data_IF_954804677045
#
_entry.id   IF_954804677045
#
_cell.length_a   1.000
_cell.length_b   1.000
_cell.length_c   1.000
_cell.angle_alpha   90.00
_cell.angle_beta   90.00
_cell.angle_gamma   90.00
#
_symmetry.space_group_name_H-M   'P 1'
#
loop_
_entity.id
_entity.type
_entity.pdbx_description
1 polymer ?
#
# COMPACT_ATOMS: atom_id res chain seq x y z
N UNK A 1 -69.92 1.71 -22.64
CA UNK A 1 -69.49 2.88 -23.44
C UNK A 1 -69.25 4.22 -22.27
N UNK A 2 -68.15 4.69 -23.13
CA UNK A 2 -67.37 5.08 -21.97
C UNK A 2 -66.96 7.13 -22.19
N UNK A 3 -66.22 7.09 -20.82
CA UNK A 3 -65.28 8.52 -20.67
C UNK A 3 -65.88 8.89 -19.48
N UNK A 4 -64.50 9.82 -18.42
CA UNK A 4 -63.60 10.20 -18.55
C UNK A 4 -62.58 9.72 -17.48
N UNK A 5 -61.30 9.89 -17.59
CA UNK A 5 -60.21 10.47 -18.46
C UNK A 5 -58.44 10.42 -17.59
N UNK A 6 -57.81 9.26 -17.96
CA UNK A 6 -56.89 9.43 -16.91
C UNK A 6 -55.73 9.98 -18.18
N UNK A 7 -55.32 11.09 -18.16
CA UNK A 7 -53.95 11.81 -18.14
C UNK A 7 -52.61 10.85 -18.23
N UNK A 8 -52.39 10.03 -19.01
CA UNK A 8 -51.54 9.52 -19.37
C UNK A 8 -50.18 10.69 -20.11
N UNK A 9 -49.38 11.07 -19.40
CA UNK A 9 -48.36 11.79 -19.70
C UNK A 9 -47.12 10.79 -20.30
N UNK A 10 -47.08 10.57 -21.35
CA UNK A 10 -45.96 9.87 -22.54
C UNK A 10 -44.71 10.95 -22.05
N UNK A 11 -44.14 10.01 -21.18
CA UNK A 11 -42.90 11.01 -21.29
C UNK A 11 -42.10 10.12 -22.30
N UNK A 12 -42.00 10.96 -23.08
CA UNK A 12 -40.73 11.15 -24.70
C UNK A 12 -39.25 10.51 -24.03
N UNK A 13 -39.29 9.73 -23.51
CA UNK A 13 -37.92 8.89 -23.63
C UNK A 13 -36.80 9.89 -24.97
N UNK A 14 -36.62 10.73 -25.01
CA UNK A 14 -35.32 10.95 -25.91
C UNK A 14 -33.96 10.55 -25.49
N UNK A 15 -34.14 9.09 -26.36
CA UNK A 15 -32.67 9.30 -26.22
C UNK A 15 -31.60 9.56 -26.80
N UNK A 16 -30.53 10.80 -25.67
CA UNK A 16 -29.58 11.44 -25.95
C UNK A 16 -28.67 10.77 -26.45
N UNK A 17 -28.34 10.74 -27.97
CA UNK A 17 -26.98 10.06 -28.39
C UNK A 17 -25.97 11.02 -27.51
N UNK A 18 -25.61 10.03 -26.23
CA UNK A 18 -24.13 10.50 -25.55
C UNK A 18 -23.07 11.01 -26.28
N UNK A 19 -23.11 12.16 -26.68
CA UNK A 19 -21.90 12.89 -26.98
C UNK A 19 -20.96 12.49 -25.92
N UNK A 20 -19.51 11.60 -26.28
CA UNK A 20 -18.57 11.75 -25.67
C UNK A 20 -18.04 13.09 -25.04
N UNK A 21 -18.43 12.73 -23.98
CA UNK A 21 -17.99 14.17 -23.06
C UNK A 21 -16.48 14.35 -23.40
N UNK A 22 -15.84 15.74 -23.88
CA UNK A 22 -14.82 15.87 -23.74
C UNK A 22 -14.25 16.94 -22.63
N UNK A 23 -14.75 16.56 -21.73
CA UNK A 23 -14.54 17.23 -20.39
C UNK A 23 -13.06 16.45 -19.70
N UNK A 24 -12.48 17.52 -19.31
CA UNK A 24 -10.99 16.82 -18.37
C UNK A 24 -11.72 16.14 -17.34
N UNK A 25 -11.43 15.32 -16.65
CA UNK A 25 -11.33 14.60 -15.58
C UNK A 25 -10.63 15.16 -14.30
N UNK A 26 -10.89 15.73 -13.34
CA UNK A 26 -9.84 15.95 -12.27
C UNK A 26 -9.99 15.64 -10.87
N UNK A 27 -11.43 14.58 -10.71
CA UNK A 27 -11.94 13.92 -10.06
C UNK A 27 -11.33 12.36 -9.82
N UNK A 28 -11.19 12.11 -10.52
CA UNK A 28 -11.07 10.19 -10.48
C UNK A 28 -9.59 9.82 -10.09
N UNK A 29 -10.08 8.69 -9.26
CA UNK A 29 -8.87 8.16 -8.00
C UNK A 29 -7.59 6.94 -8.78
N UNK A 30 -7.80 7.67 -10.14
CA UNK A 30 -6.89 6.63 -11.52
C UNK A 30 -5.66 7.39 -11.41
N UNK A 31 -4.49 7.61 -10.37
CA UNK A 31 -3.74 8.67 -10.16
C UNK A 31 -2.48 8.44 -11.06
N UNK A 32 -2.04 7.05 -11.54
CA UNK A 32 -1.43 6.88 -12.57
C UNK A 32 -1.65 7.14 -14.32
N UNK A 33 -3.30 7.26 -14.17
CA UNK A 33 -3.85 6.59 -15.36
C UNK A 33 -3.85 5.24 -16.07
N UNK A 34 -3.61 4.33 -15.50
CA UNK A 34 -3.29 3.19 -15.49
C UNK A 34 -4.54 3.10 -16.34
N UNK A 35 -5.57 2.99 -15.75
CA UNK A 35 -6.95 2.28 -16.58
C UNK A 35 -6.98 2.96 -17.67
N UNK A 36 -6.78 3.72 -18.13
CA UNK A 36 -6.75 4.46 -19.20
C UNK A 36 -5.75 4.17 -20.41
N UNK A 37 -4.50 3.75 -20.17
CA UNK A 37 -3.37 3.51 -20.76
C UNK A 37 -3.61 2.40 -21.79
N UNK A 38 -3.43 2.58 -22.64
CA UNK A 38 -3.64 1.54 -23.81
C UNK A 38 -2.35 0.66 -23.72
N UNK A 39 -0.85 1.04 -23.41
CA UNK A 39 0.29 0.42 -23.29
C UNK A 39 -0.32 -1.00 -21.78
N UNK A 40 -1.03 -0.25 -21.03
CA UNK A 40 -1.67 -1.13 -19.50
C UNK A 40 -2.12 -2.42 -19.83
N UNK A 41 -3.33 -1.80 -21.28
CA UNK A 41 -4.70 -2.56 -21.47
C UNK A 41 -3.97 -3.54 -22.39
N UNK A 42 -2.75 -3.54 -23.52
CA UNK A 42 -2.01 -4.45 -24.28
C UNK A 42 -1.82 -5.56 -23.02
N UNK A 43 -1.15 -4.51 -22.15
CA UNK A 43 -0.03 -6.10 -21.24
C UNK A 43 -1.24 -6.87 -20.52
N UNK A 44 -2.31 -6.16 -20.13
CA UNK A 44 -3.69 -7.15 -19.87
C UNK A 44 -3.79 -8.22 -20.53
N UNK A 45 -4.31 -7.67 -21.55
CA UNK A 45 -4.72 -8.63 -22.98
C UNK A 45 -3.86 -10.03 -23.16
N UNK A 46 -2.54 -9.61 -23.03
CA UNK A 46 -1.62 -10.62 -23.76
C UNK A 46 -1.48 -11.32 -22.46
N UNK A 47 -1.59 -11.15 -20.96
CA UNK A 47 -1.40 -11.66 -19.36
C UNK A 47 -2.48 -12.45 -19.43
N UNK A 48 -3.94 -12.01 -20.50
CA UNK A 48 -5.08 -12.86 -19.98
C UNK A 48 -5.35 -13.91 -21.08
N UNK A 49 -4.88 -13.36 -22.39
CA UNK A 49 -4.73 -14.66 -23.56
C UNK A 49 -4.01 -15.27 -22.87
N UNK A 50 -2.62 -15.12 -22.38
CA UNK A 50 -1.64 -16.58 -21.98
C UNK A 50 -2.18 -17.67 -20.92
N UNK A 51 -3.48 -16.86 -20.20
CA UNK A 51 -3.72 -17.70 -19.31
C UNK A 51 -5.03 -18.70 -19.84
N UNK A 52 -5.70 -17.68 -21.15
CA UNK A 52 -6.35 -18.79 -21.53
C UNK A 52 -5.85 -19.87 -22.34
N UNK A 53 -4.52 -19.84 -22.68
CA UNK A 53 -3.91 -21.10 -23.59
C UNK A 53 -3.70 -21.58 -22.75
N UNK A 54 -3.21 -21.63 -21.44
CA UNK A 54 -2.49 -22.15 -20.74
C UNK A 54 -3.07 -23.54 -19.70
N UNK A 55 -3.87 -24.14 -20.99
CA UNK A 55 -4.73 -25.05 -20.13
C UNK A 55 -5.22 -25.32 -18.69
N UNK A 56 -5.01 -24.43 -17.97
CA UNK A 56 -4.67 -24.52 -16.23
C UNK A 56 -6.02 -24.90 -15.82
N UNK A 57 -6.52 -25.78 -15.85
CA UNK A 57 -7.63 -26.71 -14.32
C UNK A 57 -7.41 -27.78 -14.57
N UNK A 58 -6.36 -28.72 -13.37
CA UNK A 58 -7.43 -29.74 -13.07
C UNK A 58 -7.63 -29.88 -11.21
N UNK A 59 -8.38 -30.08 -10.74
CA UNK A 59 -9.31 -31.60 -10.75
C UNK A 59 -10.59 -31.15 -10.15
N UNK A 60 -11.44 -31.22 -11.26
CA UNK A 60 -12.88 -32.08 -10.46
C UNK A 60 -13.28 -32.88 -12.06
N UNK A 61 -13.10 -34.13 -12.28
CA UNK A 61 -13.35 -34.85 -13.23
C UNK A 61 -14.65 -34.58 -13.49
N UNK A 62 -14.87 -34.16 -14.93
CA UNK A 62 -15.53 -35.08 -16.30
C UNK A 62 -15.40 -34.62 -17.34
N UNK A 63 -15.04 -35.14 -18.25
CA UNK A 63 -14.55 -34.81 -19.58
C UNK A 63 -14.93 -33.99 -20.59
N UNK A 64 -14.49 -33.74 -21.33
CA UNK A 64 -14.99 -32.92 -22.65
C UNK A 64 -14.71 -31.23 -22.94
N UNK A 65 -14.18 -30.29 -23.94
CA UNK A 65 -14.15 -29.42 -23.82
C UNK A 65 -13.05 -28.19 -23.53
N UNK A 66 -12.30 -27.48 -24.42
CA UNK A 66 -11.98 -26.33 -23.86
C UNK A 66 -13.03 -25.14 -23.47
N UNK A 67 -12.76 -25.45 -21.96
CA UNK A 67 -13.24 -24.21 -21.09
C UNK A 67 -12.67 -23.24 -20.74
N UNK A 68 -12.78 -22.46 -20.93
CA UNK A 68 -12.48 -21.25 -21.38
C UNK A 68 -13.26 -20.39 -20.21
N UNK A 69 -12.82 -20.08 -18.69
CA UNK A 69 -13.92 -19.44 -17.57
C UNK A 69 -13.99 -17.74 -18.31
N UNK A 70 -14.55 -17.14 -18.17
CA UNK A 70 -14.86 -15.40 -18.05
C UNK A 70 -14.54 -15.38 -16.77
N UNK A 71 -15.08 -15.93 -15.98
CA UNK A 71 -15.39 -15.70 -14.47
C UNK A 71 -14.79 -17.10 -13.37
N UNK A 72 -15.12 -16.66 -12.12
CA UNK A 72 -14.49 -17.88 -11.25
C UNK A 72 -15.66 -18.97 -10.52
N UNK A 73 -16.81 -18.61 -11.34
CA UNK A 73 -18.12 -19.43 -10.43
C UNK A 73 -18.56 -20.02 -9.18
N UNK A 74 -17.09 -19.49 -8.05
CA UNK A 74 -17.69 -20.13 -6.94
C UNK A 74 -16.83 -18.91 -5.81
N UNK A 75 -16.56 -19.44 -4.66
CA UNK A 75 -15.88 -18.75 -3.77
C UNK A 75 -14.38 -19.57 -3.30
N UNK A 76 -13.82 -18.58 -2.84
CA UNK A 76 -12.29 -19.26 -2.52
C UNK A 76 -12.31 -20.50 -1.67
N UNK A 77 -13.47 -21.01 -1.33
CA UNK A 77 -13.29 -22.01 -0.36
C UNK A 77 -13.78 -23.40 -1.04
N UNK A 78 -14.84 -23.04 -2.25
CA UNK A 78 -15.41 -24.29 -3.25
C UNK A 78 -14.21 -24.30 -4.51
N UNK A 79 -15.46 -24.02 -5.63
CA UNK A 79 -14.76 -24.15 -7.06
C UNK A 79 -14.20 -23.29 -7.51
N UNK A 80 -13.85 -21.75 -7.07
CA UNK A 80 -13.41 -20.16 -7.49
C UNK A 80 -11.79 -20.43 -7.34
N UNK A 81 -11.81 -20.67 -6.03
CA UNK A 81 -9.95 -20.90 -5.67
C UNK A 81 -8.95 -21.46 -7.03
N UNK A 82 -8.27 -20.43 -7.46
CA UNK A 82 -7.51 -20.61 -8.81
C UNK A 82 -5.69 -20.79 -8.30
N UNK A 83 -4.98 -21.13 -9.55
CA UNK A 83 -3.28 -21.18 -9.07
C UNK A 83 -2.61 -19.90 -9.39
N UNK A 84 -3.66 -19.41 -10.18
CA UNK A 84 -3.36 -17.76 -10.20
C UNK A 84 -3.69 -16.86 -9.48
N UNK A 85 -4.67 -17.08 -8.65
CA UNK A 85 -4.75 -16.29 -8.08
C UNK A 85 -4.27 -16.76 -6.70
N UNK A 86 -3.78 -17.59 -5.79
CA UNK A 86 -2.67 -18.32 -4.96
C UNK A 86 -1.17 -18.08 -5.97
N UNK A 87 -0.84 -17.84 -6.70
CA UNK A 87 0.79 -17.38 -7.38
C UNK A 87 0.58 -15.75 -7.28
N UNK A 88 -0.06 -15.41 -7.46
CA UNK A 88 -0.20 -13.57 -7.92
C UNK A 88 -0.58 -13.19 -6.10
N UNK A 89 -1.10 -13.77 -5.17
CA UNK A 89 -1.20 -13.55 -3.18
C UNK A 89 0.61 -13.88 -3.32
N UNK A 90 1.40 -15.01 -3.74
CA UNK A 90 2.89 -15.20 -3.41
C UNK A 90 3.83 -13.77 -3.91
N UNK A 91 3.20 -13.50 -5.28
CA UNK A 91 3.74 -12.51 -5.33
C UNK A 91 3.46 -10.85 -4.34
N UNK A 92 2.02 -10.75 -4.51
CA UNK A 92 1.80 -9.39 -3.59
C UNK A 92 2.57 -9.75 -2.48
N UNK A 93 2.26 -10.68 -1.17
CA UNK A 93 2.84 -10.95 -0.17
C UNK A 93 4.51 -10.87 -0.48
N UNK A 94 4.98 -10.91 -1.22
CA UNK A 94 6.80 -10.84 -1.64
C UNK A 94 6.66 -9.31 -2.23
N UNK A 95 6.05 -8.51 -2.95
CA UNK A 95 6.33 -6.60 -3.13
C UNK A 95 5.96 -6.28 -1.63
N UNK A 96 4.88 -6.87 -0.57
CA UNK A 96 5.00 -5.84 0.17
C UNK A 96 5.36 -6.31 1.34
N UNK A 97 6.48 -7.38 1.53
CA UNK A 97 7.35 -7.62 2.27
C UNK A 97 6.53 -8.24 3.65
N UNK A 98 5.35 -8.98 3.16
CA UNK A 98 4.67 -9.81 4.25
C UNK A 98 4.93 -11.19 3.73
N UNK A 99 4.35 -12.30 5.31
CA UNK A 99 4.54 -13.58 4.80
C UNK A 99 3.15 -13.86 3.92
N UNK A 100 2.41 -13.69 3.93
CA UNK A 100 1.20 -13.64 3.11
C UNK A 100 0.29 -12.55 2.87
N UNK A 101 -0.38 -12.79 1.20
CA UNK A 101 -1.41 -11.94 0.79
C UNK A 101 -2.48 -12.21 0.94
N UNK A 102 -3.83 -11.50 0.67
CA UNK A 102 -5.14 -12.44 0.50
C UNK A 102 -5.95 -11.18 -0.09
N UNK A 103 -6.30 -11.83 -1.38
CA UNK A 103 -7.04 -10.74 -2.18
C UNK A 103 -8.64 -10.87 -2.37
N UNK A 104 -9.27 -9.80 -2.26
CA UNK A 104 -10.58 -9.31 -1.69
C UNK A 104 -11.43 -8.68 -3.04
N UNK A 105 -12.51 -8.75 -3.10
CA UNK A 105 -13.14 -8.22 -4.50
C UNK A 105 -13.12 -6.52 -4.06
N UNK A 106 -12.82 -6.14 -3.37
CA UNK A 106 -12.63 -4.44 -3.33
C UNK A 106 -12.10 -4.22 -1.44
N UNK A 107 -11.36 -2.73 -1.73
CA UNK A 107 -11.05 -2.37 -0.51
C UNK A 107 -12.11 -2.14 0.35
N UNK A 108 -13.24 -1.76 0.45
CA UNK A 108 -14.82 -1.89 1.24
C UNK A 108 -14.65 -3.41 1.83
N UNK A 109 -14.55 -4.52 1.22
CA UNK A 109 -14.71 -5.55 1.70
C UNK A 109 -13.54 -6.23 2.46
N UNK A 110 -11.99 -5.82 2.18
CA UNK A 110 -10.97 -6.09 3.00
C UNK A 110 -11.06 -5.78 4.28
N UNK A 111 -11.72 -4.02 4.50
CA UNK A 111 -11.70 -3.63 5.52
C UNK A 111 -12.61 -3.91 6.31
N UNK A 112 -13.77 -4.31 5.93
CA UNK A 112 -15.21 -4.76 6.48
C UNK A 112 -14.94 -6.28 6.76
N UNK A 113 -13.79 -6.89 6.25
CA UNK A 113 -13.34 -8.62 7.00
C UNK A 113 -12.37 -8.49 7.92
N UNK A 114 -11.89 -7.79 7.85
CA UNK A 114 -10.86 -7.45 8.76
C UNK A 114 -11.10 -6.90 10.16
N UNK A 115 -11.87 -5.72 9.95
CA UNK A 115 -12.13 -5.06 11.33
C UNK A 115 -13.34 -6.02 11.94
N UNK A 116 -14.42 -6.78 11.21
CA UNK A 116 -15.81 -7.91 11.70
C UNK A 116 -15.25 -9.11 12.28
N UNK A 117 -13.55 -9.32 11.94
CA UNK A 117 -13.77 -11.05 12.35
C UNK A 117 -12.40 -10.47 12.89
N UNK A 118 -11.12 -9.80 12.68
CA UNK A 118 -9.92 -9.90 13.92
C UNK A 118 -10.22 -9.60 15.28
N UNK A 119 -11.08 -8.10 15.48
CA UNK A 119 -11.36 -7.83 16.81
C UNK A 119 -12.40 -9.25 17.73
N UNK A 120 -12.07 -9.91 18.60
CA UNK A 120 -13.42 -10.46 19.04
C UNK A 120 -13.94 -10.47 20.43
N UNK A 121 -14.46 -10.52 21.31
CA UNK A 121 -15.20 -9.95 22.36
C UNK A 121 -14.15 -10.03 23.62
N UNK A 122 -14.11 -8.36 24.24
CA UNK A 122 -12.51 -8.55 25.21
C UNK A 122 -11.96 -7.19 24.43
N UNK A 123 -11.34 -7.55 22.76
CA UNK A 123 -10.80 -6.88 22.82
C UNK A 123 -11.19 -5.01 22.74
N UNK A 124 -10.42 -4.27 22.50
CA UNK A 124 -10.38 -2.92 22.48
C UNK A 124 -10.04 -2.58 20.92
N UNK A 125 -10.69 -1.64 20.17
CA UNK A 125 -10.16 -1.22 19.01
C UNK A 125 -10.23 0.48 19.04
N UNK A 126 -9.24 0.93 18.63
CA UNK A 126 -8.92 2.67 18.81
C UNK A 126 -8.62 2.89 17.36
N UNK A 127 -9.06 3.49 16.98
CA UNK A 127 -8.99 4.09 15.52
C UNK A 127 -9.12 5.70 15.16
N UNK A 128 -8.17 6.61 14.41
CA UNK A 128 -8.72 7.78 14.18
C UNK A 128 -9.69 7.72 13.86
N UNK A 129 -10.36 9.30 14.32
CA UNK A 129 -11.77 9.64 13.94
C UNK A 129 -11.98 10.03 12.62
N UNK A 130 -11.15 10.43 11.52
CA UNK A 130 -11.31 10.00 9.95
C UNK A 130 -11.22 8.92 9.33
N UNK A 131 -11.02 7.90 9.81
CA UNK A 131 -10.94 6.31 9.65
C UNK A 131 -12.15 6.60 8.10
N UNK A 132 -11.99 5.51 6.84
CA UNK A 132 -12.84 5.60 5.98
C UNK A 132 -13.85 4.83 6.60
N UNK A 133 -14.89 4.74 6.12
CA UNK A 133 -16.46 4.44 6.54
C UNK A 133 -16.54 2.84 6.51
N UNK A 134 -15.74 2.19 5.61
CA UNK A 134 -15.60 0.83 5.89
C UNK A 134 -14.99 0.28 6.57
N UNK A 135 -13.67 0.84 7.17
CA UNK A 135 -13.44 0.71 8.94
C UNK A 135 -14.51 1.00 10.01
N UNK A 136 -15.29 1.82 9.72
CA UNK A 136 -16.50 2.38 10.74
C UNK A 136 -17.20 0.39 10.58
N UNK A 137 -17.92 0.54 9.48
CA UNK A 137 -18.80 -0.52 8.98
C UNK A 137 -18.45 -1.65 9.74
N UNK A 138 -17.28 -2.05 9.43
CA UNK A 138 -16.56 -3.03 10.12
C UNK A 138 -15.86 -3.31 11.42
N UNK A 139 -16.11 -2.14 12.16
CA UNK A 139 -15.79 -2.08 13.67
C UNK A 139 -17.28 -2.23 14.43
N UNK A 140 -18.25 -1.40 13.17
CA UNK A 140 -19.62 -1.87 14.03
C UNK A 140 -20.42 -3.33 13.88
N UNK A 141 -19.98 -4.09 12.95
CA UNK A 141 -19.55 -5.57 12.54
C UNK A 141 -18.84 -6.45 13.38
N UNK A 142 -18.10 -6.08 14.02
CA UNK A 142 -17.08 -6.37 14.99
C UNK A 142 -18.25 -7.17 16.38
N UNK A 143 -17.48 -7.85 16.68
CA UNK A 143 -17.84 -8.64 17.83
C UNK A 143 -17.12 -8.08 19.49
N UNK A 144 -16.19 -6.82 19.25
CA UNK A 144 -15.83 -6.27 20.11
C UNK A 144 -16.63 -5.20 20.87
N UNK A 145 -17.04 -5.19 22.12
CA UNK A 145 -17.68 -4.45 22.99
C UNK A 145 -18.08 -2.52 22.82
N UNK A 146 -19.17 -1.90 22.25
CA UNK A 146 -18.92 -0.95 22.44
C UNK A 146 -18.70 0.29 23.56
N UNK A 147 -18.17 0.00 24.37
CA UNK A 147 -17.33 0.68 25.51
C UNK A 147 -15.70 0.36 25.05
N UNK A 148 -15.33 -0.67 24.62
CA UNK A 148 -13.97 -0.36 24.17
C UNK A 148 -13.47 -0.24 22.89
N UNK A 149 -14.78 0.25 21.74
CA UNK A 149 -14.10 0.66 20.88
C UNK A 149 -14.22 2.43 21.02
N UNK A 150 -12.56 3.04 20.74
CA UNK A 150 -12.27 4.48 21.57
C UNK A 150 -11.95 4.92 19.77
N UNK A 151 -11.83 6.28 19.94
CA UNK A 151 -11.19 7.24 19.13
C UNK A 151 -10.19 7.75 19.32
N UNK A 152 -8.75 8.21 18.75
CA UNK A 152 -8.10 9.58 18.92
C UNK A 152 -8.38 10.99 17.88
N UNK A 153 -7.54 11.93 18.02
CA UNK A 153 -7.82 12.67 17.15
C UNK A 153 -6.67 12.73 16.38
N UNK A 154 -7.10 13.46 15.38
CA UNK A 154 -7.13 13.28 14.18
C UNK A 154 -5.13 13.60 14.01
N UNK A 155 -4.26 12.27 13.51
CA UNK A 155 -3.10 12.14 13.06
C UNK A 155 -2.28 12.67 14.35
N UNK A 156 -3.29 12.90 15.99
CA UNK A 156 -2.27 12.87 16.84
C UNK A 156 -2.12 11.98 17.94
N UNK A 157 -0.59 11.49 17.50
CA UNK A 157 0.13 10.87 18.56
C UNK A 157 0.44 10.68 19.59
N UNK A 158 -0.21 11.82 20.49
CA UNK A 158 0.02 12.19 22.06
C UNK A 158 -1.73 11.97 22.23
N UNK A 159 -2.44 12.36 21.79
CA UNK A 159 -3.90 11.87 22.21
C UNK A 159 -3.69 10.31 22.19
N UNK A 160 -3.00 9.99 21.03
CA UNK A 160 -3.76 8.23 20.93
C UNK A 160 -2.38 7.41 22.09
N UNK A 161 -1.43 7.99 22.26
CA UNK A 161 -0.93 7.73 23.69
C UNK A 161 -2.02 7.80 25.08
N UNK A 162 -2.36 8.93 25.43
CA UNK A 162 -3.68 8.71 26.20
C UNK A 162 -4.40 8.10 26.52
N UNK A 163 -5.11 7.71 24.87
CA UNK A 163 -6.00 6.58 25.03
C UNK A 163 -5.54 5.20 25.31
N UNK A 164 -4.51 5.37 24.98
CA UNK A 164 -4.04 4.02 25.05
C UNK A 164 -3.51 3.67 26.64
N UNK A 165 -3.05 4.56 27.43
CA UNK A 165 -2.84 4.60 28.71
C UNK A 165 -3.87 4.32 29.43
N UNK A 166 -5.02 5.15 29.05
CA UNK A 166 -6.61 4.60 29.69
C UNK A 166 -6.97 3.30 29.60
N UNK A 167 -6.83 2.57 28.36
CA UNK A 167 -7.12 1.04 28.08
C UNK A 167 -6.12 0.36 29.24
N UNK A 168 -5.28 0.82 29.30
CA UNK A 168 -4.14 -0.62 30.16
C UNK A 168 -4.66 0.20 31.58
N UNK A 169 -4.87 1.37 31.89
CA UNK A 169 -5.39 1.34 33.73
C UNK A 169 -6.70 0.58 33.85
N UNK A 170 -7.54 0.51 32.82
CA UNK A 170 -8.67 0.25 32.85
C UNK A 170 -8.45 -1.04 32.76
N UNK A 171 -7.80 -2.21 32.01
CA UNK A 171 -7.05 -3.59 31.82
C UNK A 171 -6.86 -4.03 33.55
N UNK A 172 -5.69 -3.33 34.22
CA UNK A 172 -5.05 -3.75 35.32
C UNK A 172 -6.05 -3.58 36.36
N UNK A 173 -6.74 -2.28 36.31
CA UNK A 173 -8.02 -2.43 37.17
C UNK A 173 -9.65 -3.59 37.47
N UNK A 174 -9.16 -4.34 36.16
CA UNK A 174 -10.18 -5.50 35.75
C UNK A 174 -9.19 -6.51 36.26
N UNK A 175 -7.77 -6.60 36.01
CA UNK A 175 -7.26 -7.80 36.88
C UNK A 175 -6.78 -7.57 38.22
N UNK A 176 -6.82 -6.41 38.84
CA UNK A 176 -6.74 -6.37 40.49
C UNK A 176 -8.34 -6.96 40.81
N UNK A 177 -9.28 -6.42 40.60
CA UNK A 177 -10.84 -6.85 40.73
C UNK A 177 -10.55 -8.24 40.82
N UNK A 178 -10.13 -8.99 39.89
CA UNK A 178 -10.60 -10.48 39.46
C UNK A 178 -9.74 -11.53 40.73
N UNK A 179 -8.54 -10.82 41.50
CA UNK A 179 -7.57 -10.90 42.02
C UNK A 179 -8.47 -11.36 43.70
N UNK A 180 -9.01 -10.42 43.69
CA UNK A 180 -10.02 -10.16 45.17
C UNK A 180 -11.30 -11.32 45.06
N UNK A 181 -11.56 -12.04 44.43
CA UNK A 181 -13.02 -12.73 43.98
C UNK A 181 -12.97 -14.39 44.21
N UNK A 182 -11.83 -14.60 44.37
CA UNK A 182 -10.94 -16.06 44.54
C UNK A 182 -11.40 -16.86 45.88
N UNK A 183 -13.04 -16.68 45.91
CA UNK A 183 -13.67 -17.98 47.05
C UNK A 183 -14.32 -18.99 46.08
N UNK A 184 -14.67 -18.70 44.93
CA UNK A 184 -15.75 -19.91 44.57
C UNK A 184 -16.05 -19.42 42.69
N UNK A 185 -14.65 -19.61 42.43
CA UNK A 185 -14.35 -19.92 41.07
C UNK A 185 -14.24 -21.61 40.28
N UNK A 186 -15.60 -21.83 40.03
CA UNK A 186 -15.69 -23.23 39.13
C UNK A 186 -16.00 -23.26 38.12
N UNK A 187 -16.66 -22.00 37.40
CA UNK A 187 -17.53 -21.92 36.00
C UNK A 187 -16.67 -20.39 34.94
N UNK A 188 -15.62 -20.03 35.53
CA UNK A 188 -14.53 -18.88 35.34
C UNK A 188 -14.12 -19.39 33.47
N UNK A 189 -14.85 -19.79 32.98
CA UNK A 189 -14.06 -19.82 31.52
C UNK A 189 -12.93 -18.64 31.08
N UNK A 190 -12.23 -19.23 31.26
CA UNK A 190 -10.60 -18.22 30.88
C UNK A 190 -10.70 -17.11 30.23
N UNK A 191 -11.17 -16.03 30.89
CA UNK A 191 -11.21 -14.63 30.22
C UNK A 191 -10.38 -14.04 29.76
N UNK A 192 -10.25 -14.07 28.37
CA UNK A 192 -9.14 -13.72 27.67
C UNK A 192 -8.51 -12.31 27.85
N UNK A 193 -7.30 -12.43 28.28
CA UNK A 193 -6.69 -10.45 27.86
C UNK A 193 -7.26 -10.13 26.62
N UNK A 194 -7.67 -9.20 26.71
CA UNK A 194 -8.41 -8.24 25.17
C UNK A 194 -6.83 -7.38 24.65
N UNK A 195 -7.30 -7.91 23.33
CA UNK A 195 -5.99 -7.25 22.58
C UNK A 195 -6.35 -5.81 22.25
N UNK A 196 -5.60 -5.11 21.68
CA UNK A 196 -5.59 -3.48 21.51
C UNK A 196 -5.45 -3.76 20.05
N UNK A 197 -6.34 -2.83 19.35
CA UNK A 197 -6.15 -2.64 17.64
C UNK A 197 -6.48 -1.70 17.19
N UNK A 198 -5.24 -0.85 16.98
CA UNK A 198 -5.25 0.59 16.52
C UNK A 198 -5.57 0.55 14.86
N UNK A 199 -6.36 1.13 14.18
CA UNK A 199 -6.95 1.19 13.32
C UNK A 199 -6.55 3.13 12.34
N UNK A 200 -5.78 3.10 11.00
CA UNK A 200 -5.21 4.35 10.54
C UNK A 200 -5.39 4.09 9.15
N UNK A 201 -5.18 5.06 8.51
CA UNK A 201 -5.23 5.43 6.95
C UNK A 201 -3.50 5.90 6.91
N UNK A 202 -3.17 5.08 5.78
CA UNK A 202 -1.55 5.88 5.70
C UNK A 202 -1.64 7.34 4.99
N UNK A 203 -2.69 7.64 4.21
CA UNK A 203 -2.98 8.62 3.52
C UNK A 203 -4.61 9.26 3.52
N UNK A 204 -5.06 9.93 4.24
CA UNK A 204 -6.52 10.05 4.32
C UNK A 204 -6.73 11.07 3.30
N UNK A 205 -8.59 10.00 2.82
CA UNK A 205 -8.87 10.27 1.44
C UNK A 205 -9.53 11.88 1.13
N UNK A 206 -9.50 12.33 2.37
CA UNK A 206 -9.95 14.28 1.50
C UNK A 206 -9.47 14.93 1.93
N UNK A 207 -8.22 15.23 3.09
CA UNK A 207 -7.16 16.11 3.02
C UNK A 207 -5.65 16.27 2.54
N UNK A 208 -5.16 14.75 2.14
CA UNK A 208 -4.37 14.16 1.50
C UNK A 208 -3.06 14.16 2.36
N UNK A 209 -3.94 14.13 3.91
CA UNK A 209 -2.40 14.46 4.55
C UNK A 209 -2.13 12.91 5.34
N UNK A 210 -0.77 12.56 5.70
CA UNK A 210 -0.05 11.35 6.22
C UNK A 210 -0.31 11.51 7.43
N UNK A 211 -0.37 10.06 7.95
CA UNK A 211 -0.77 9.37 9.17
C UNK A 211 0.68 9.49 10.02
N UNK A 212 1.06 9.54 11.08
CA UNK A 212 2.28 9.76 11.68
C UNK A 212 2.77 8.45 11.98
N UNK A 213 2.66 7.45 10.98
CA UNK A 213 2.69 5.78 10.97
C UNK A 213 4.30 5.25 12.14
N UNK A 214 5.05 5.76 11.86
CA UNK A 214 6.48 5.63 12.75
C UNK A 214 5.93 5.63 14.13
N UNK A 215 5.58 6.91 14.84
CA UNK A 215 5.16 6.91 16.40
C UNK A 215 3.96 6.21 16.41
N UNK A 216 3.07 5.77 15.64
CA UNK A 216 2.31 5.39 15.81
C UNK A 216 2.05 3.98 16.38
N UNK A 217 3.12 2.97 15.07
CA UNK A 217 3.31 2.21 15.52
C UNK A 217 4.63 1.80 16.91
N UNK A 218 5.73 2.66 16.94
CA UNK A 218 6.12 2.74 18.28
C UNK A 218 5.51 2.54 19.15
N UNK A 219 4.65 3.86 19.44
CA UNK A 219 3.55 3.64 20.66
C UNK A 219 2.82 2.40 20.52
N UNK A 220 2.13 1.78 19.60
CA UNK A 220 1.33 0.67 19.67
C UNK A 220 2.49 -0.64 20.04
N UNK A 221 3.32 -0.94 20.22
CA UNK A 221 4.74 -1.62 20.54
C UNK A 221 5.15 -1.81 21.83
N UNK A 222 5.49 0.16 22.25
CA UNK A 222 5.28 0.21 24.66
C UNK A 222 4.18 -0.33 24.69
N UNK A 223 2.81 -0.09 24.33
CA UNK A 223 1.30 -0.65 24.83
C UNK A 223 0.55 -2.37 24.66
N UNK A 224 1.62 -3.11 23.81
CA UNK A 224 1.22 -4.59 23.15
C UNK A 224 0.15 -4.14 22.47
N UNK A 225 0.15 -3.06 21.64
CA UNK A 225 -0.94 -2.78 20.72
C UNK A 225 -0.56 -3.60 19.64
N UNK A 226 -1.50 -3.90 18.30
CA UNK A 226 -1.32 -3.86 17.22
C UNK A 226 -2.12 -2.67 16.55
N UNK A 227 -1.43 -2.73 14.85
CA UNK A 227 -2.00 -1.62 14.04
C UNK A 227 -2.44 -1.93 12.45
N UNK A 228 -3.62 -1.65 12.08
CA UNK A 228 -3.67 -2.08 11.03
C UNK A 228 -3.70 -0.83 10.22
N UNK A 229 -3.24 -0.90 9.48
CA UNK A 229 -3.01 0.36 7.97
C UNK A 229 -3.79 0.29 6.97
N UNK A 230 -4.46 0.97 6.46
CA UNK A 230 -4.94 1.04 5.42
C UNK A 230 -4.40 2.32 3.92
N UNK A 231 -3.78 1.41 3.19
CA UNK A 231 -2.53 2.06 2.10
C UNK A 231 -3.49 2.39 0.56
N UNK A 232 -4.92 2.18 0.75
CA UNK A 232 -5.78 2.82 -0.30
C UNK A 232 -5.12 3.74 -1.09
N UNK A 233 -4.78 5.23 -0.59
CA UNK A 233 -4.53 6.43 -1.34
C UNK A 233 -2.77 6.27 -1.09
N UNK A 234 -2.47 5.60 -0.50
CA UNK A 234 -0.59 5.45 -0.41
C UNK A 234 -0.07 4.72 -1.47
N UNK A 235 -0.72 3.43 -2.00
CA UNK A 235 -0.58 2.40 -3.09
C UNK A 235 -0.09 3.25 -4.30
N UNK A 236 0.57 3.08 -5.27
CA UNK A 236 1.64 4.02 -6.26
C UNK A 236 1.38 5.50 -5.99
N UNK A 237 1.36 6.06 -5.30
CA UNK A 237 1.74 7.29 -5.12
C UNK A 237 2.67 7.20 -3.91
N UNK A 238 3.35 6.50 -3.02
CA UNK A 238 4.30 7.09 -2.34
C UNK A 238 5.87 5.51 -2.32
N UNK A 239 6.71 6.08 -2.44
CA UNK A 239 7.96 5.34 -3.31
C UNK A 239 7.84 5.44 -4.81
N UNK A 240 8.84 5.83 -5.48
CA UNK A 240 9.32 6.32 -6.90
C UNK A 240 9.03 5.32 -7.59
N UNK A 241 7.75 5.13 -8.22
CA UNK A 241 7.39 4.60 -9.19
C UNK A 241 7.95 4.17 -10.40
N UNK A 242 7.77 2.71 -11.09
CA UNK A 242 7.90 2.15 -12.55
C UNK A 242 7.14 2.73 -13.76
N UNK A 243 5.83 3.59 -13.56
CA UNK A 243 4.81 4.04 -13.92
C UNK A 243 5.51 5.06 -14.63
N UNK A 244 6.95 5.23 -15.85
CA UNK A 244 6.87 6.22 -17.25
C UNK A 244 6.51 5.97 -18.37
N UNK A 245 6.91 6.84 -19.07
CA UNK A 245 6.77 6.61 -20.41
C UNK A 245 5.05 6.35 -20.88
N UNK A 246 3.83 6.28 -19.98
CA UNK A 246 2.61 5.69 -20.27
C UNK A 246 2.07 6.84 -21.13
N UNK A 247 1.69 6.57 -22.47
CA UNK A 247 0.81 7.19 -23.41
C UNK A 247 -0.51 6.53 -23.20
N UNK A 248 -1.53 7.59 -22.16
CA UNK A 248 -2.63 7.87 -22.21
C UNK A 248 -2.91 8.46 -23.90
N UNK A 249 -4.28 7.42 -23.84
CA UNK A 249 -5.31 8.04 -25.23
C UNK A 249 -5.00 9.43 -25.56
N UNK A 250 -4.50 9.87 -26.89
CA UNK A 250 -4.93 11.27 -27.31
C UNK A 250 -6.17 11.22 -27.25
N UNK A 251 -7.07 12.26 -26.42
CA UNK A 251 -8.36 13.35 -26.90
C UNK A 251 -7.88 13.31 -28.21
N UNK A 252 -8.59 12.85 -29.31
CA UNK A 252 -8.98 12.44 -30.42
C UNK A 252 -9.32 14.07 -31.06
N UNK A 253 -10.00 14.77 -29.78
CA UNK A 253 -10.47 16.00 -30.74
C UNK A 253 -9.22 17.25 -30.15
N UNK A 254 -8.44 16.95 -29.36
CA UNK A 254 -7.21 17.78 -29.30
C UNK A 254 -6.94 18.88 -30.59
N UNK A 255 -6.62 17.87 -31.79
CA UNK A 255 -6.00 18.21 -33.18
C UNK A 255 -6.56 18.95 -33.38
N UNK A 256 -7.69 19.99 -33.57
CA UNK A 256 -8.16 21.28 -34.60
C UNK A 256 -8.31 21.81 -33.35
N UNK A 257 -7.15 22.88 -33.13
CA UNK A 257 -6.76 24.34 -33.08
C UNK A 257 -5.77 24.96 -33.22
N UNK A 258 -4.83 24.29 -33.55
CA UNK A 258 -2.82 24.89 -33.49
C UNK A 258 -2.56 25.38 -35.03
N UNK A 259 -3.50 24.32 -35.73
CA UNK A 259 -3.40 25.09 -37.35
C UNK A 259 -3.75 25.87 -37.87
N UNK A 260 -4.29 27.33 -37.17
CA UNK A 260 -4.73 28.57 -37.77
C UNK A 260 -3.98 30.05 -37.26
N UNK A 261 -2.91 29.66 -36.52
CA UNK A 261 -2.06 30.98 -35.84
C UNK A 261 -0.64 31.02 -36.62
N UNK A 262 -0.67 30.37 -37.44
CA UNK A 262 1.11 30.94 -38.38
C UNK A 262 1.37 30.61 -39.58
N UNK A 263 0.68 32.00 -39.93
CA UNK A 263 0.46 32.58 -41.47
C UNK A 263 0.65 34.35 -41.22
N UNK A 264 1.81 34.48 -40.36
CA UNK A 264 1.92 35.86 -40.82
C UNK A 264 2.98 36.19 -39.53
N UNK A 265 4.23 35.83 -40.47
CA UNK A 265 5.07 36.66 -40.26
C UNK A 265 6.78 35.74 -40.68
N UNK A 266 7.10 36.24 -42.24
CA UNK A 266 7.89 36.27 -42.83
C UNK A 266 9.61 36.15 -41.99
N UNK A 267 10.35 35.54 -42.91
CA UNK A 267 11.60 35.41 -42.78
C UNK A 267 12.45 36.16 -42.54
N UNK A 268 13.44 35.82 -41.74
CA UNK A 268 14.97 36.58 -42.19
C UNK A 268 16.47 35.47 -41.32
N UNK A 269 16.91 34.97 -42.20
CA UNK A 269 18.10 34.40 -42.07
C UNK A 269 19.03 34.77 -41.48
N UNK A 270 19.73 34.54 -40.18
CA UNK A 270 20.95 35.00 -40.11
C UNK A 270 21.24 33.94 -39.03
N UNK A 271 22.69 32.97 -39.92
CA UNK A 271 23.88 32.66 -39.57
C UNK A 271 24.17 32.60 -37.99
N UNK A 272 24.10 30.88 -37.59
CA UNK A 272 25.50 30.56 -36.51
C UNK A 272 26.12 31.18 -36.42
N UNK A 273 27.13 31.92 -35.44
CA UNK A 273 28.39 31.72 -35.11
C UNK A 273 28.56 31.20 -33.54
N UNK A 274 29.22 30.26 -33.56
CA UNK A 274 30.01 29.49 -32.54
C UNK A 274 30.37 30.97 -31.31
N UNK A 275 30.27 30.67 -30.16
CA UNK A 275 31.09 31.44 -29.49
C UNK A 275 31.64 30.46 -27.95
N UNK A 276 32.57 30.23 -27.92
CA UNK A 276 32.67 29.40 -26.97
C UNK A 276 33.35 30.11 -25.64
N UNK A 277 32.74 30.03 -24.61
CA UNK A 277 32.80 31.14 -23.32
C UNK A 277 33.16 30.59 -22.02
N UNK A 278 34.62 30.37 -21.88
CA UNK A 278 35.60 30.29 -20.63
C UNK A 278 35.01 31.00 -19.37
N UNK A 279 34.46 30.39 -18.54
CA UNK A 279 34.10 30.62 -17.09
C UNK A 279 35.74 31.15 -16.26
N UNK A 280 35.54 32.39 -16.25
CA UNK A 280 36.65 32.46 -14.86
C UNK A 280 35.94 33.22 -13.78
N UNK A 281 36.13 32.73 -12.74
CA UNK A 281 35.21 33.23 -11.35
C UNK A 281 36.10 34.80 -11.11
N UNK A 282 35.01 35.60 -10.58
CA UNK A 282 35.69 36.87 -9.68
C UNK A 282 34.47 36.80 -8.49
N UNK A 283 34.77 36.83 -7.29
CA UNK A 283 33.64 37.07 -6.14
C UNK A 283 34.43 38.31 -5.98
N UNK A 284 33.15 39.99 -6.12
CA UNK A 284 33.03 40.90 -5.68
C UNK A 284 32.42 41.45 -4.31
N UNK A 285 33.57 41.77 -3.43
CA UNK A 285 32.69 41.91 -2.17
C UNK A 285 31.95 43.44 -1.87
N UNK A 286 31.12 43.90 -1.91
CA UNK A 286 30.61 45.45 -1.38
C UNK A 286 30.19 45.49 -0.02
N UNK A 287 30.86 45.96 0.38
CA UNK A 287 30.40 46.76 1.67
C UNK A 287 29.82 48.04 1.80
N UNK A 288 28.58 47.98 2.87
CA UNK A 288 27.63 49.09 2.77
C UNK A 288 27.97 49.49 3.53
N UNK A 289 28.68 51.06 4.26
CA UNK A 289 28.90 51.53 5.36
C UNK A 289 27.73 52.44 5.53
N UNK A 290 27.07 52.90 7.21
CA UNK A 290 25.98 53.67 7.55
C UNK A 290 26.49 55.04 7.56
N UNK A 291 25.34 56.13 7.42
CA UNK A 291 25.90 57.25 7.96
C UNK A 291 23.84 57.79 8.61
N UNK A 292 24.03 57.93 9.86
CA UNK A 292 23.16 58.89 10.98
C UNK A 292 21.81 59.31 10.63
N UNK A 293 20.68 59.53 11.44
CA UNK A 293 19.67 60.23 11.47
C UNK A 293 18.82 59.71 12.51
N UNK A 294 18.84 59.91 13.90
CA UNK A 294 18.06 60.19 15.14
C UNK A 294 16.44 59.97 15.22
N UNK A 295 16.25 59.34 16.16
CA UNK A 295 14.79 59.50 16.58
C UNK A 295 14.23 58.46 17.66
N UNK A 296 14.72 58.11 18.76
CA UNK A 296 13.93 58.11 19.81
C UNK A 296 13.22 56.93 20.45
N UNK A 297 13.21 56.56 21.61
CA UNK A 297 12.51 55.74 22.61
C UNK A 297 12.60 53.87 22.59
N UNK A 298 13.48 53.32 23.56
CA UNK A 298 12.67 53.09 24.77
C UNK A 298 12.12 51.39 25.05
N UNK A 299 13.20 50.36 25.48
CA UNK A 299 12.67 49.26 26.13
C UNK A 299 12.92 47.78 25.29
N UNK A 300 14.60 47.95 25.43
CA UNK A 300 14.75 46.61 26.62
C UNK A 300 14.44 45.12 26.79
N UNK A 301 15.97 44.32 26.27
CA UNK A 301 16.25 43.09 27.24
C UNK A 301 15.33 42.04 26.33
N UNK A 302 15.65 40.58 26.16
CA UNK A 302 17.42 39.89 26.12
C UNK A 302 17.77 38.87 25.49
N UNK A 303 19.08 39.05 25.07
CA UNK A 303 20.10 38.43 25.31
C UNK A 303 19.87 36.36 24.64
N UNK A 304 20.41 35.50 24.13
CA UNK A 304 21.76 35.66 23.60
C UNK A 304 22.39 34.63 22.54
N UNK A 305 23.56 34.49 22.15
CA UNK A 305 24.20 33.55 21.44
C UNK A 305 23.82 32.50 20.40
N UNK A 306 24.35 32.28 19.38
CA UNK A 306 25.38 31.59 19.26
C UNK A 306 25.88 30.64 19.70
N UNK A 307 26.32 29.50 19.12
CA UNK A 307 26.82 28.99 17.89
C UNK A 307 26.74 27.32 17.87
N UNK A 308 26.77 26.77 16.35
CA UNK A 308 27.61 26.03 15.88
C UNK A 308 27.43 24.78 15.37
N UNK A 309 27.88 25.00 13.85
CA UNK A 309 28.08 23.63 13.08
C UNK A 309 29.34 22.86 12.54
N UNK A 310 29.51 21.61 13.49
CA UNK A 310 30.44 20.33 13.16
C UNK A 310 30.55 19.69 11.80
N UNK A 311 31.51 20.20 11.20
CA UNK A 311 31.53 19.30 9.62
C UNK A 311 32.67 18.15 10.18
N UNK A 312 32.24 16.92 9.84
CA UNK A 312 32.78 15.30 10.00
C UNK A 312 33.60 15.43 8.58
N UNK A 313 35.10 15.04 8.52
CA UNK A 313 35.62 14.54 7.44
C UNK A 313 36.12 12.84 7.66
N UNK A 314 35.91 12.61 6.92
CA UNK A 314 36.00 10.86 7.13
C UNK A 314 37.90 10.60 6.77
N UNK A 315 38.34 10.03 7.38
CA UNK A 315 39.58 9.17 6.37
C UNK A 315 39.44 7.98 6.83
N UNK A 316 40.03 7.11 5.71
CA UNK A 316 39.76 5.78 6.06
C UNK A 316 41.48 4.91 5.84
N UNK A 317 41.92 4.36 6.86
CA UNK A 317 42.86 3.94 7.74
C UNK A 317 42.54 2.34 7.28
N UNK A 318 43.51 1.94 6.09
CA UNK A 318 43.67 0.45 6.10
C UNK A 318 44.37 -0.39 6.60
N UNK A 319 44.31 -1.09 7.76
CA UNK A 319 45.50 -2.12 8.50
C UNK A 319 45.14 -3.55 8.11
N UNK A 320 46.20 -4.07 7.35
CA UNK A 320 46.34 -5.55 7.16
C UNK A 320 46.94 -6.35 8.60
N UNK A 321 46.10 -6.66 9.02
CA UNK A 321 46.90 -8.43 9.95
C UNK A 321 46.84 -9.61 9.67
N UNK A 322 47.73 -10.21 9.25
CA UNK A 322 47.88 -11.62 9.01
C UNK A 322 47.78 -12.47 10.74
N UNK A 323 47.24 -13.11 11.15
CA UNK A 323 47.76 -14.14 11.63
C UNK A 323 46.56 -15.08 11.79
N UNK A 324 47.02 -16.61 11.10
CA UNK A 324 47.45 -17.32 11.85
C UNK A 324 46.65 -18.81 12.94
N UNK A 325 46.60 -20.19 12.14
CA UNK A 325 45.77 -21.08 12.48
C UNK A 325 46.10 -21.63 13.94
N UNK A 326 45.61 -21.44 14.73
CA UNK A 326 45.25 -22.36 16.08
C UNK A 326 44.33 -23.28 15.92
N UNK A 327 43.93 -24.56 15.91
CA UNK A 327 42.87 -25.09 15.93
C UNK A 327 42.89 -25.36 17.32
N UNK A 328 41.74 -25.89 18.46
CA UNK A 328 41.85 -25.84 19.87
C UNK A 328 39.77 -26.36 19.42
N UNK A 329 39.53 -27.52 19.84
CA UNK A 329 37.84 -27.93 20.29
C UNK A 329 37.71 -27.67 21.28
N UNK A 330 36.38 -26.90 21.50
CA UNK A 330 35.45 -26.75 22.22
C UNK A 330 34.09 -26.83 21.74
N UNK A 331 33.67 -28.40 22.39
CA UNK A 331 32.19 -28.45 22.08
C UNK A 331 31.39 -27.48 23.35
N UNK A 332 30.52 -26.59 22.79
CA UNK A 332 29.82 -25.28 23.24
C UNK A 332 28.42 -25.86 23.31
N UNK A 333 27.55 -26.28 24.12
CA UNK A 333 26.22 -26.32 23.89
C UNK A 333 25.39 -24.90 22.87
N UNK A 334 24.70 -25.29 22.20
CA UNK A 334 23.97 -24.37 21.36
C UNK A 334 23.45 -23.69 21.76
N UNK A 335 23.33 -22.64 22.07
CA UNK A 335 22.40 -21.36 22.41
C UNK A 335 21.28 -21.39 21.56
N UNK A 336 20.17 -20.65 22.07
CA UNK A 336 18.60 -20.55 21.14
C UNK A 336 19.68 -19.49 19.75
N UNK A 337 19.21 -19.43 18.89
CA UNK A 337 19.90 -18.86 17.43
C UNK A 337 18.45 -17.58 17.63
N UNK A 338 19.63 -15.91 17.83
CA UNK A 338 18.72 -14.71 17.50
C UNK A 338 18.23 -14.84 16.16
N UNK A 339 17.47 -14.64 15.70
CA UNK A 339 16.34 -14.03 14.54
C UNK A 339 17.72 -13.82 13.58
N UNK A 340 17.98 -14.37 12.86
CA UNK A 340 18.90 -14.13 11.56
C UNK A 340 18.37 -12.95 11.27
N UNK A 341 18.76 -11.64 10.93
CA UNK A 341 18.15 -10.38 10.19
C UNK A 341 18.46 -11.11 8.64
N UNK A 342 16.87 -10.94 8.34
CA UNK A 342 17.04 -10.72 6.83
C UNK A 342 17.58 -9.54 6.02
N UNK A 343 18.37 -10.09 4.76
CA UNK A 343 19.32 -9.33 4.17
C UNK A 343 18.18 -7.56 3.79
N UNK A 344 18.88 -6.73 3.93
CA UNK A 344 18.04 -5.40 3.85
C UNK A 344 17.68 -5.18 2.10
N UNK A 345 16.40 -5.68 1.65
CA UNK A 345 15.85 -6.05 0.97
C UNK A 345 15.47 -4.51 -0.17
N UNK A 346 15.81 -4.69 -1.54
CA UNK A 346 15.76 -3.02 -2.45
C UNK A 346 13.80 -2.66 -1.84
N UNK A 347 13.82 -1.69 -1.33
CA UNK A 347 12.31 -1.59 -1.49
C UNK A 347 11.52 -0.81 -2.64
N UNK A 348 10.80 -1.58 -3.44
CA UNK A 348 10.15 -1.18 -4.47
C UNK A 348 9.10 -0.10 -4.26
N UNK A 349 9.56 0.74 -5.30
CA UNK A 349 8.62 1.82 -5.64
C UNK A 349 7.72 1.75 -5.70
N UNK A 350 6.50 2.82 -5.39
CA UNK A 350 5.01 2.81 -5.58
C UNK A 350 4.50 1.66 -5.00
N UNK A 351 4.46 1.08 -3.98
CA UNK A 351 4.15 0.14 -2.79
C UNK A 351 3.17 0.54 -1.80
N UNK A 352 3.37 1.79 -1.38
CA UNK A 352 2.95 2.22 -0.19
C UNK A 352 3.95 3.37 0.66
N UNK A 353 2.69 3.92 2.13
CA UNK A 353 3.87 4.30 2.64
C UNK A 353 4.53 3.85 3.75
N UNK A 354 4.27 2.66 3.75
CA UNK A 354 4.55 1.77 5.04
C UNK A 354 6.22 1.17 4.02
N UNK A 355 6.04 1.04 3.36
CA UNK A 355 7.23 0.62 2.34
C UNK A 355 8.37 1.41 2.24
N UNK A 356 7.54 2.93 1.44
CA UNK A 356 8.29 3.88 1.99
C UNK A 356 9.23 4.63 2.69
N UNK A 357 8.56 4.10 4.31
CA UNK A 357 9.59 4.22 5.22
C UNK A 357 9.89 3.19 5.85
N UNK A 358 9.61 2.18 5.33
CA UNK A 358 10.56 0.91 5.72
C UNK A 358 9.59 0.21 7.20
N UNK A 359 8.78 -0.10 6.69
CA UNK A 359 7.74 -0.18 7.97
C UNK A 359 7.00 -1.58 7.85
N UNK A 360 7.38 -2.00 6.57
CA UNK A 360 6.60 -3.24 6.73
C UNK A 360 6.89 -4.88 7.61
N UNK A 361 7.96 -4.75 7.78
CA UNK A 361 8.34 -5.81 9.29
C UNK A 361 7.90 -5.30 10.48
N UNK A 362 7.94 -3.96 11.11
CA UNK A 362 7.46 -3.69 12.11
C UNK A 362 6.73 -4.40 12.79
N UNK A 363 7.31 -4.97 14.28
CA UNK A 363 6.22 -6.23 14.86
C UNK A 363 4.77 -5.72 15.41
N UNK A 364 4.27 -4.20 15.84
CA UNK A 364 3.10 -3.96 15.94
C UNK A 364 2.34 -4.41 14.55
N UNK A 365 2.75 -3.77 13.55
CA UNK A 365 2.10 -4.30 11.93
C UNK A 365 0.83 -5.45 11.86
N UNK A 366 -0.25 -5.46 12.12
CA UNK A 366 -0.87 -6.82 12.56
C UNK A 366 -0.91 -7.04 11.04
N UNK A 367 -1.52 -5.94 10.02
CA UNK A 367 -1.98 -6.02 8.55
C UNK A 367 -2.39 -4.98 7.92
N UNK A 368 -1.30 -4.78 6.67
CA UNK A 368 -2.31 -3.73 5.90
C UNK A 368 -3.08 -3.70 4.55
N UNK A 369 -4.19 -2.89 4.19
CA UNK A 369 -4.84 -3.19 3.27
C UNK A 369 -4.30 -2.16 2.10
N UNK A 370 -4.31 -2.91 1.00
CA UNK A 370 -3.81 -2.12 -0.78
C UNK A 370 -5.23 -2.27 -1.20
N UNK A 371 -5.61 -1.16 -2.32
CA UNK A 371 -6.86 -1.50 -3.01
C UNK A 371 -6.43 -1.09 -4.77
N UNK A 372 -6.90 -1.70 -5.56
CA UNK A 372 -6.47 -1.92 -6.58
C UNK A 372 -7.12 -0.72 -7.47
N UNK A 373 -8.46 -0.38 -7.06
CA UNK A 373 -9.89 0.98 -7.63
C UNK A 373 -9.12 1.80 -7.76
N UNK A 374 -7.66 2.53 -7.45
CA UNK A 374 -7.29 3.88 -7.35
C UNK A 374 -6.01 3.68 -8.08
N UNK A 375 -4.67 3.73 -7.64
CA UNK A 375 -3.27 3.89 -8.33
C UNK A 375 -3.23 2.62 -9.98
N UNK A 376 -3.48 1.46 -9.31
CA UNK A 376 -3.54 0.18 -9.75
C UNK A 376 -4.80 0.71 -10.93
N UNK A 377 -5.40 1.31 -10.96
CA UNK A 377 -6.36 1.41 -12.31
C UNK A 377 -7.09 -0.19 -12.57
N UNK A 378 -7.40 -0.65 -11.35
CA UNK A 378 -8.17 -1.93 -11.29
C UNK A 378 -9.35 -2.17 -10.53
N UNK A 379 -9.71 -3.37 -10.32
CA UNK A 379 -10.80 -3.71 -9.46
C UNK A 379 -9.91 -4.62 -8.19
N UNK A 380 -10.96 -4.78 -7.21
CA UNK A 380 -10.07 -5.48 -6.13
C UNK A 380 -9.25 -5.23 -4.85
N UNK A 381 -8.58 -6.08 -3.84
CA UNK A 381 -7.64 -5.03 -2.79
C UNK A 381 -7.15 -6.60 -2.38
N UNK A 382 -6.03 -6.15 -1.48
CA UNK A 382 -5.31 -7.26 -0.83
C UNK A 382 -4.64 -6.75 0.52
N UNK A 383 -5.22 -7.80 1.41
CA UNK A 383 -4.24 -7.85 2.71
C UNK A 383 -3.52 -8.22 2.37
N UNK A 384 -1.56 -7.07 2.98
CA UNK A 384 -0.82 -8.11 3.44
C UNK A 384 -0.27 -7.93 4.84
N UNK A 385 -0.24 -9.02 5.49
CA UNK A 385 -0.54 -10.18 6.62
C UNK A 385 0.37 -11.22 7.06
N UNK A 386 0.31 -11.31 7.85
CA UNK A 386 0.95 -12.74 8.83
C UNK A 386 0.35 -13.93 8.01
N UNK A 387 0.65 -15.37 8.11
CA UNK A 387 0.10 -16.40 7.13
C UNK A 387 -1.26 -16.55 8.35
N UNK A 388 -0.76 -16.63 10.08
CA UNK A 388 -1.89 -16.54 10.92
C UNK A 388 -3.23 -15.57 10.51
N UNK A 389 -2.71 -14.74 10.48
CA UNK A 389 -4.04 -13.40 9.83
C UNK A 389 -4.49 -13.47 8.79
N UNK A 390 -4.28 -14.01 7.73
CA UNK A 390 -4.60 -15.06 6.11
C UNK A 390 -5.15 -16.22 6.63
N UNK A 391 -4.88 -17.36 7.32
CA UNK A 391 -5.68 -18.11 7.70
C UNK A 391 -6.95 -18.12 8.32
N UNK A 392 -6.86 -16.87 9.64
CA UNK A 392 -7.88 -16.54 10.30
C UNK A 392 -9.16 -16.10 9.41
N UNK A 393 -8.65 -15.08 8.47
CA UNK A 393 -9.71 -14.40 7.32
C UNK A 393 -10.53 -15.23 6.80
N UNK A 394 -9.24 -16.08 6.49
CA UNK A 394 -10.01 -17.35 5.33
C UNK A 394 -11.12 -18.14 5.84
N UNK A 395 -11.01 -18.76 7.32
CA UNK A 395 -11.95 -19.61 8.23
C UNK A 395 -12.86 -18.33 8.29
N UNK A 396 -12.81 -16.80 9.24
CA UNK A 396 -14.13 -16.20 9.45
C UNK A 396 -14.15 -15.16 9.29
N UNK A 397 -14.13 -14.68 8.06
CA UNK A 397 -14.28 -13.24 7.75
C UNK A 397 -15.08 -13.82 6.59
N UNK A 398 -16.30 -13.74 7.26
CA UNK A 398 -17.65 -13.44 6.17
C UNK A 398 -17.67 -12.90 4.97
N UNK A 399 -17.17 -11.74 4.83
CA UNK A 399 -17.46 -10.70 3.13
C UNK A 399 -16.16 -11.68 2.17
N UNK A 400 -15.46 -12.56 3.31
CA UNK A 400 -14.35 -13.29 2.17
C UNK A 400 -14.89 -14.69 1.55
N UNK A 401 -15.60 -15.13 2.82
CA UNK A 401 -16.18 -16.87 2.73
C UNK A 401 -17.35 -16.51 1.72
N UNK A 402 -18.28 -15.94 1.66
CA UNK A 402 -19.62 -15.53 1.29
C UNK A 402 -19.51 -14.98 -0.27
N UNK A 403 -18.46 -14.69 -0.98
CA UNK A 403 -18.46 -13.57 -2.08
C UNK A 403 -17.35 -14.50 -3.26
N UNK A 404 -17.81 -14.52 -4.32
CA UNK A 404 -17.00 -14.91 -5.24
C UNK A 404 -15.77 -14.56 -5.99
N UNK A 405 -15.23 -15.58 -6.18
CA UNK A 405 -13.55 -15.64 -6.14
C UNK A 405 -13.57 -14.42 -7.22
N UNK A 406 -12.24 -13.52 -7.12
CA UNK A 406 -11.70 -12.54 -8.63
C UNK A 406 -11.65 -13.44 -9.57
N UNK A 407 -12.34 -13.01 -10.74
CA UNK A 407 -12.43 -13.69 -12.33
C UNK A 407 -10.66 -13.59 -12.53
N UNK A 408 -10.51 -14.16 -13.54
CA UNK A 408 -9.32 -14.48 -14.27
C UNK A 408 -8.16 -12.78 -15.23
N UNK A 409 -9.38 -12.56 -15.75
CA UNK A 409 -8.91 -11.42 -15.92
C UNK A 409 -9.02 -10.14 -15.48
N UNK A 410 -9.65 -10.42 -14.01
CA UNK A 410 -9.48 -9.19 -13.08
C UNK A 410 -7.75 -9.52 -12.62
N UNK A 411 -7.45 -10.72 -11.86
CA UNK A 411 -6.60 -11.02 -11.33
C UNK A 411 -5.32 -10.53 -12.78
N UNK A 412 -5.82 -10.76 -13.78
CA UNK A 412 -4.45 -10.37 -14.96
C UNK A 412 -4.23 -8.97 -14.66
N UNK A 413 -5.04 -7.81 -14.72
CA UNK A 413 -5.21 -6.54 -14.75
C UNK A 413 -4.34 -6.06 -13.28
N UNK A 414 -4.92 -6.38 -11.88
CA UNK A 414 -3.19 -6.32 -11.09
C UNK A 414 -2.09 -6.90 -11.38
N UNK A 415 -1.61 -8.25 -11.66
CA UNK A 415 -0.43 -8.73 -11.85
C UNK A 415 -0.08 -7.57 -12.90
N UNK A 416 -0.68 -7.14 -13.86
CA UNK A 416 0.31 -6.15 -14.79
C UNK A 416 0.59 -4.69 -14.42
N UNK A 417 -0.85 -3.99 -13.48
CA UNK A 417 -0.83 -3.39 -13.06
C UNK A 417 0.59 -2.94 -12.34
N UNK A 418 0.71 -4.02 -10.87
CA UNK A 418 1.93 -4.38 -10.18
C UNK A 418 3.01 -4.15 -11.10
N UNK A 419 3.06 -4.79 -12.19
CA UNK A 419 4.48 -5.13 -12.90
C UNK A 419 4.66 -3.67 -13.60
N UNK A 420 3.79 -2.87 -13.61
CA UNK A 420 4.05 -1.35 -14.63
C UNK A 420 4.50 -0.47 -13.24
N UNK A 421 3.84 -0.47 -11.82
CA UNK A 421 4.28 -0.13 -10.70
C UNK A 421 5.31 -0.01 -10.39
N UNK A 422 5.96 -1.43 -10.14
CA UNK A 422 7.06 -1.74 -9.38
C UNK A 422 8.34 -2.17 -10.27
N UNK A 423 7.98 -2.13 -11.57
CA UNK A 423 9.28 -2.54 -12.57
C UNK A 423 9.90 -3.49 -12.64
N UNK A 424 9.32 -4.96 -11.38
CA UNK A 424 9.33 -5.89 -11.67
C UNK A 424 8.97 -6.92 -13.09
N UNK A 425 10.06 -7.33 -13.74
CA UNK A 425 9.42 -8.65 -14.66
C UNK A 425 9.56 -9.54 -13.92
N UNK A 426 7.91 -10.41 -14.04
CA UNK A 426 7.42 -11.12 -13.91
C UNK A 426 7.94 -12.65 -13.99
N UNK A 427 8.51 -13.13 -13.08
CA UNK A 427 9.75 -14.13 -13.69
C UNK A 427 10.48 -14.03 -13.14
N UNK A 428 11.27 -13.47 -12.81
CA UNK A 428 12.49 -13.61 -11.57
C UNK A 428 12.20 -13.00 -9.97
N UNK A 429 11.15 -13.41 -9.38
CA UNK A 429 10.67 -13.23 -8.09
C UNK A 429 10.96 -14.84 -7.86
N UNK A 430 11.47 -15.52 -8.52
CA UNK A 430 11.23 -17.20 -7.62
C UNK A 430 12.91 -17.42 -7.36
N UNK A 431 13.62 -16.43 -7.31
CA UNK A 431 15.43 -16.61 -7.84
C UNK A 431 16.21 -15.72 -6.41
N UNK A 432 15.13 -15.47 -5.48
CA UNK A 432 16.14 -14.91 -4.10
C UNK A 432 15.84 -15.41 -3.08
N UNK A 433 16.52 -16.85 -2.89
CA UNK A 433 16.66 -17.94 -2.40
C UNK A 433 18.12 -18.04 -2.96
N UNK A 434 19.28 -17.62 -2.44
CA UNK A 434 20.59 -17.70 -2.32
C UNK A 434 20.88 -18.78 -2.50
N UNK A 435 21.50 -19.27 -3.87
CA UNK A 435 22.38 -20.32 -4.17
C UNK A 435 23.13 -19.72 -5.50
N UNK A 436 24.79 -19.37 -5.12
CA UNK A 436 25.30 -19.36 -6.68
C UNK A 436 25.30 -20.32 -7.84
N UNK A 437 24.86 -20.16 -8.70
CA UNK A 437 25.14 -21.19 -9.64
C UNK A 437 25.29 -20.31 -11.62
N UNK A 438 26.12 -19.92 -11.98
CA UNK A 438 25.98 -19.39 -12.93
C UNK A 438 26.28 -20.72 -14.07
N UNK A 439 24.71 -20.80 -14.88
CA UNK A 439 24.68 -21.89 -15.86
C UNK A 439 25.55 -21.09 -17.04
N UNK A 440 26.31 -21.14 -17.48
CA UNK A 440 26.76 -20.20 -18.91
C UNK A 440 26.16 -20.97 -19.64
N UNK A 441 25.44 -20.13 -21.00
CA UNK A 441 24.80 -20.58 -22.36
C UNK A 441 25.52 -20.81 -23.38
N UNK A 442 25.74 -21.58 -23.29
CA UNK A 442 26.74 -22.80 -24.05
C UNK A 442 26.17 -23.59 -25.20
N UNK A 443 26.03 -22.95 -26.22
CA UNK A 443 25.17 -24.00 -27.24
C UNK A 443 25.80 -24.93 -27.43
N UNK A 444 24.81 -25.97 -28.11
CA UNK A 444 24.66 -26.93 -28.64
C UNK A 444 23.06 -27.67 -29.25
N UNK A 445 23.12 -27.47 -30.31
CA UNK A 445 22.06 -28.48 -31.30
C UNK A 445 22.15 -30.23 -31.29
N UNK A 446 20.76 -30.51 -30.66
CA UNK A 446 20.41 -32.03 -31.23
C UNK A 446 19.21 -31.74 -31.28
N UNK A 447 19.10 -32.45 -32.96
CA UNK A 447 17.98 -32.80 -33.41
C UNK A 447 17.15 -34.42 -32.47
N UNK A 448 16.31 -34.29 -32.81
CA UNK A 448 15.04 -34.96 -32.93
C UNK A 448 14.07 -35.31 -32.01
#
# INVERSE_FOLDING_TARGET
>A
RPRAGAAATKAKSKAKAKATSTTIDFSSNDYLGLARCPRQLNLVRNEYDSLLRSRSRPASGDGDGDVRYLGSTGSRLLSGDSTYARLLESDLATIHNSEAALLFGSGYDANLSVMSSVPLGGDWIVMDELCHNSVVMGVRMSRAERGNVKTFRHNDAEDLGRVLRSIDDAKAAAAAANNNNNINAASNKEKRDGQVIIVVESVYSMDGDVAPLKAILDLAQAHGACVVVDEAHGLGVYGRTNARDLTLPEDRNAATTDAEIETETKETTKKTKTVRRRTRGSVRIERRGSQDGDGDRAGAWSATKSSLFVKMESEEEEVEEEQDEGKTEHKAARAPHSPESKPPRKVLGGTGVLAALELENHPSLLCAVHTFGKAAGCHGAVVACSNTVAEYLVNYARPFVYTTAPPPHSLAAIRCAYGTMTGCAYGTMTGCTGDGGAVDEGGGKRER
#
